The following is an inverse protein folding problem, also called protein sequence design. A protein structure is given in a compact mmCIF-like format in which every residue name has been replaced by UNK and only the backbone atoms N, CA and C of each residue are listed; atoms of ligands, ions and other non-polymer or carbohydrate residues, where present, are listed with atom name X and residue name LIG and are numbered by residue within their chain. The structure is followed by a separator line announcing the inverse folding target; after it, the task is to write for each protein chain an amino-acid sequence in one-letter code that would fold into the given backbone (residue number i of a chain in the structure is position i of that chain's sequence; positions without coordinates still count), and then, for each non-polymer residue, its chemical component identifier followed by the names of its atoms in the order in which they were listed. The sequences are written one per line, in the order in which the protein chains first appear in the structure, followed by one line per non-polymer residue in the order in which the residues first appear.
data_IF_829663863422
#
_entry.id   IF_829663863422
#
_cell.length_a   1.000
_cell.length_b   1.000
_cell.length_c   1.000
_cell.angle_alpha   90.00
_cell.angle_beta   90.00
_cell.angle_gamma   90.00
#
_symmetry.space_group_name_H-M   'P 1'
#
loop_
_entity.id
_entity.type
_entity.pdbx_description
1 polymer ?
#
# COMPACT_ATOMS: atom_id res chain seq x y z
N UNK A 1 2.44 -14.71 24.04
CA UNK A 1 2.05 -13.58 22.89
C UNK A 1 0.88 -14.93 22.30
N UNK A 2 -0.29 -14.37 22.23
CA UNK A 2 -1.61 -15.40 21.27
C UNK A 2 -1.74 -15.04 20.01
N UNK A 3 -1.77 -16.30 18.90
CA UNK A 3 -2.18 -15.81 17.77
C UNK A 3 -3.69 -15.49 17.48
N UNK A 4 -4.58 -14.21 17.12
CA UNK A 4 -5.42 -14.14 16.80
C UNK A 4 -6.35 -15.25 15.62
N UNK A 5 -7.07 -16.17 15.82
CA UNK A 5 -7.60 -16.67 14.57
C UNK A 5 -8.65 -16.72 14.36
N UNK A 6 -9.66 -16.23 15.36
CA UNK A 6 -10.91 -15.98 15.71
C UNK A 6 -11.49 -14.85 15.04
N UNK A 7 -12.45 -15.05 13.59
CA UNK A 7 -12.76 -13.71 13.47
C UNK A 7 -13.71 -12.94 13.81
N UNK A 8 -14.74 -13.16 15.37
CA UNK A 8 -14.92 -11.97 15.91
C UNK A 8 -13.95 -11.26 16.89
N UNK A 9 -12.61 -11.80 17.26
CA UNK A 9 -11.66 -11.26 17.86
C UNK A 9 -11.06 -10.34 16.67
N UNK A 10 -10.18 -10.66 15.20
CA UNK A 10 -10.09 -9.84 14.71
C UNK A 10 -10.89 -8.75 14.50
N UNK A 11 -12.46 -9.11 13.92
CA UNK A 11 -13.29 -7.98 14.34
C UNK A 11 -13.06 -6.74 15.02
N UNK A 12 -13.46 -7.49 16.31
CA UNK A 12 -13.03 -6.45 17.88
C UNK A 12 -11.83 -5.60 17.73
N UNK A 13 -10.91 -6.36 17.36
CA UNK A 13 -9.25 -5.79 17.39
C UNK A 13 -9.46 -4.24 16.42
N UNK A 14 -9.69 -4.73 14.56
CA UNK A 14 -10.17 -3.60 13.68
C UNK A 14 -10.88 -2.13 14.81
N UNK A 15 -12.14 -2.74 15.03
CA UNK A 15 -12.78 -1.20 15.84
C UNK A 15 -11.95 -0.78 17.15
N UNK A 16 -10.79 -1.72 17.78
CA UNK A 16 -9.92 -0.86 18.93
C UNK A 16 -8.90 0.03 17.97
N UNK A 17 -8.28 -1.18 16.89
CA UNK A 17 -7.31 -0.10 16.56
C UNK A 17 -7.99 1.29 15.60
N UNK A 18 -9.15 0.82 14.94
CA UNK A 18 -9.65 1.98 14.21
C UNK A 18 -9.62 3.51 15.48
N UNK A 19 -10.00 3.35 16.31
CA UNK A 19 -10.04 4.61 17.34
C UNK A 19 -9.15 4.77 17.98
N UNK A 20 -7.59 4.44 17.72
CA UNK A 20 -6.21 4.58 18.30
C UNK A 20 -5.63 5.26 16.72
N UNK A 21 -6.17 5.48 15.48
CA UNK A 21 -5.77 6.22 14.64
C UNK A 21 -5.23 7.36 14.54
N UNK A 22 -4.36 8.01 14.31
CA UNK A 22 -3.17 7.35 12.80
C UNK A 22 -2.40 6.33 13.33
N UNK A 23 -2.00 6.29 15.07
CA UNK A 23 -0.72 5.73 15.77
C UNK A 23 -0.71 4.64 15.27
N UNK A 24 -2.01 3.83 14.78
CA UNK A 24 -2.20 2.19 15.03
C UNK A 24 -2.13 1.86 13.10
N UNK A 25 -2.17 2.81 12.62
CA UNK A 25 -2.38 2.68 10.84
C UNK A 25 -1.62 1.80 10.02
N UNK A 26 -0.14 1.30 10.43
CA UNK A 26 0.64 0.15 9.55
C UNK A 26 -0.44 -1.43 10.49
N UNK A 27 -0.26 -1.45 11.71
CA UNK A 27 -1.13 -2.58 12.37
C UNK A 27 -2.32 -2.64 12.12
N UNK A 28 -3.46 -1.83 11.52
CA UNK A 28 -5.11 -1.47 11.37
C UNK A 28 -4.55 -1.87 9.85
N UNK A 29 -4.06 -1.33 8.89
CA UNK A 29 -4.20 -2.20 7.47
C UNK A 29 -3.58 -3.70 7.67
N UNK A 30 -2.53 -4.35 8.00
CA UNK A 30 -2.48 -5.44 8.08
C UNK A 30 -4.03 -6.20 8.36
N UNK A 31 -4.41 -6.20 9.62
CA UNK A 31 -5.24 -6.53 10.16
C UNK A 31 -7.06 -6.48 9.37
N UNK A 32 -7.12 -5.17 8.25
CA UNK A 32 -8.34 -4.97 7.91
C UNK A 32 -8.14 -6.31 6.61
N UNK A 33 -6.61 -6.57 5.79
CA UNK A 33 -6.63 -7.09 4.63
C UNK A 33 -6.36 -8.96 5.53
N UNK A 34 -6.50 -9.36 7.04
CA UNK A 34 -6.30 -10.45 7.11
C UNK A 34 -8.38 -10.49 6.84
N UNK A 35 -9.01 -9.59 7.53
CA UNK A 35 -10.40 -9.81 7.90
C UNK A 35 -11.01 -9.62 6.02
N UNK A 36 -10.00 -9.07 5.20
CA UNK A 36 -10.85 -9.20 3.96
C UNK A 36 -10.27 -10.64 2.73
N UNK A 37 -9.83 -11.23 3.51
CA UNK A 37 -9.57 -12.47 2.79
C UNK A 37 -8.10 -13.39 3.07
N UNK A 38 -6.73 -12.43 3.78
CA UNK A 38 -5.66 -12.59 3.95
C UNK A 38 -4.84 -12.69 2.83
N UNK A 39 -4.61 -12.00 1.84
CA UNK A 39 -4.23 -12.30 0.69
C UNK A 39 -2.39 -12.58 0.80
N UNK A 40 -1.57 -11.82 1.52
CA UNK A 40 -0.61 -12.20 2.14
C UNK A 40 -0.17 -12.95 3.03
N UNK A 41 -1.04 -14.35 3.44
CA UNK A 41 -1.03 -15.09 4.69
C UNK A 41 -0.31 -14.36 5.42
N UNK A 42 -1.00 -13.19 6.49
CA UNK A 42 -0.37 -13.19 7.95
C UNK A 42 -1.61 -13.21 8.50
N UNK A 43 -1.07 -13.62 9.74
CA UNK A 43 -1.28 -13.49 11.25
C UNK A 43 -0.93 -12.24 12.04
N UNK A 44 -1.68 -12.19 13.48
CA UNK A 44 -1.64 -11.28 13.80
C UNK A 44 -1.50 -11.90 15.59
N UNK A 45 -0.81 -11.44 15.83
CA UNK A 45 -0.42 -11.44 17.58
C UNK A 45 -0.30 -10.78 18.44
N UNK A 46 -0.92 -11.02 19.49
CA UNK A 46 -1.20 -9.86 20.56
C UNK A 46 -0.26 -10.34 22.06
N UNK A 47 -0.25 -9.66 23.12
CA UNK A 47 0.44 -9.76 24.21
C UNK A 47 -0.68 -10.64 25.08
N UNK A 48 -1.52 -9.99 25.16
CA UNK A 48 -3.29 -10.56 26.04
C UNK A 48 -4.10 -10.39 25.17
N UNK A 49 -5.19 -10.47 25.69
CA UNK A 49 -6.74 -10.80 25.15
C UNK A 49 -7.56 -10.55 26.38
N UNK A 50 -8.53 -9.88 26.43
CA UNK A 50 -9.47 -8.73 25.25
C UNK A 50 -8.36 -7.23 25.73
N UNK A 51 -7.62 -7.23 26.80
CA UNK A 51 -6.72 -6.08 26.99
C UNK A 51 -5.40 -6.62 26.37
N UNK A 52 -5.03 -5.52 25.32
CA UNK A 52 -3.52 -6.03 24.95
C UNK A 52 -2.57 -4.71 24.98
N UNK A 53 -1.53 -5.13 25.50
CA UNK A 53 -0.94 -3.81 25.02
C UNK A 53 -0.06 -3.77 23.73
N UNK A 54 0.38 -4.53 22.84
CA UNK A 54 1.29 -5.04 21.72
C UNK A 54 0.51 -5.38 20.35
N UNK A 55 0.38 -5.23 19.75
CA UNK A 55 -0.15 -5.79 18.66
C UNK A 55 0.94 -6.60 17.52
N UNK A 56 1.13 -7.48 16.67
CA UNK A 56 2.44 -7.57 15.83
C UNK A 56 1.67 -8.24 14.62
N UNK A 57 1.48 -7.71 13.20
CA UNK A 57 1.45 -8.88 12.40
C UNK A 57 2.58 -8.86 11.46
N UNK A 58 2.79 -10.75 11.46
CA UNK A 58 4.06 -11.49 10.88
C UNK A 58 3.62 -12.24 9.73
N UNK A 59 3.97 -12.66 9.06
CA UNK A 59 3.84 -13.60 7.85
C UNK A 59 3.08 -15.42 8.60
N UNK A 60 2.38 -15.66 8.69
CA UNK A 60 2.06 -17.24 8.91
C UNK A 60 3.00 -18.29 8.59
N UNK A 61 3.19 -18.81 9.93
CA UNK A 61 4.22 -20.08 9.56
C UNK A 61 6.08 -19.96 9.97
N UNK A 62 6.03 -18.80 10.01
CA UNK A 62 7.54 -18.49 10.55
C UNK A 62 7.99 -19.67 11.76
N UNK A 63 7.99 -20.66 11.60
CA UNK A 63 9.36 -21.57 12.41
C UNK A 63 10.97 -21.22 11.77
N UNK A 64 11.85 -20.70 12.50
CA UNK A 64 12.88 -20.46 11.51
C UNK A 64 13.69 -21.71 10.67
N UNK A 65 13.19 -21.32 9.29
CA UNK A 65 13.83 -21.94 8.39
C UNK A 65 15.02 -20.89 7.93
N UNK A 66 16.17 -21.16 7.67
CA UNK A 66 17.45 -19.95 6.96
C UNK A 66 16.99 -20.26 5.63
N UNK A 67 16.21 -19.80 5.20
CA UNK A 67 15.98 -19.14 3.66
C UNK A 67 15.20 -17.60 4.24
N UNK A 68 16.41 -17.34 4.07
CA UNK A 68 15.91 -15.36 4.05
C UNK A 68 15.03 -14.88 2.99
N UNK A 69 13.62 -15.31 2.56
CA UNK A 69 13.62 -14.70 1.24
C UNK A 69 11.99 -14.05 1.55
N UNK A 70 11.90 -13.46 2.60
CA UNK A 70 10.79 -12.38 2.69
C UNK A 70 11.14 -11.04 4.11
N UNK A 71 10.62 -9.78 3.34
CA UNK A 71 10.59 -8.69 3.76
C UNK A 71 10.99 -8.25 5.08
N UNK A 72 12.16 -8.17 5.69
CA UNK A 72 12.91 -7.60 6.86
C UNK A 72 13.88 -7.20 6.78
N UNK A 73 14.11 -6.23 5.73
CA UNK A 73 15.06 -4.95 5.55
C UNK A 73 15.17 -3.56 4.55
N UNK A 74 13.82 -3.40 3.98
CA UNK A 74 13.98 -2.39 2.49
C UNK A 74 13.08 -1.25 3.40
N UNK A 75 12.36 -1.40 4.46
CA UNK A 75 11.24 -0.29 4.49
C UNK A 75 12.46 1.20 6.12
N UNK A 76 13.85 0.51 5.62
CA UNK A 76 14.66 1.37 6.85
C UNK A 76 15.17 2.38 5.60
N UNK A 77 14.61 3.06 4.37
CA UNK A 77 14.94 3.86 3.67
C UNK A 77 13.29 4.43 3.26
N UNK A 78 12.57 3.89 3.29
CA UNK A 78 10.95 4.72 2.55
C UNK A 78 10.31 5.99 3.86
N UNK A 79 11.24 6.27 4.57
CA UNK A 79 10.17 7.05 5.90
C UNK A 79 10.69 8.55 5.23
N UNK A 80 11.83 8.60 4.21
CA UNK A 80 12.13 10.00 3.37
C UNK A 80 11.42 10.46 2.12
N UNK A 81 10.77 9.88 1.89
CA UNK A 81 10.11 10.14 0.44
C UNK A 81 8.44 10.34 0.88
N UNK A 82 7.58 10.31 1.61
CA UNK A 82 6.35 10.82 1.84
C UNK A 82 6.16 12.16 2.74
N UNK A 83 7.44 12.64 3.22
CA UNK A 83 7.85 14.06 3.09
C UNK A 83 8.23 14.74 1.77
N UNK A 84 7.18 14.49 1.11
CA UNK A 84 6.11 16.37 0.87
C UNK A 84 6.27 17.54 2.25
N UNK A 85 7.66 17.73 2.54
CA UNK A 85 7.68 19.00 2.65
C UNK A 85 7.47 20.03 2.34
N UNK A 86 5.63 20.44 1.91
CA UNK A 86 5.45 21.57 1.90
C UNK A 86 5.49 22.20 3.34
N UNK A 87 6.22 22.76 3.90
CA UNK A 87 6.26 23.77 4.32
C UNK A 87 4.84 24.70 4.42
N UNK A 88 3.89 24.65 4.89
CA UNK A 88 3.40 26.08 5.27
C UNK A 88 2.28 25.31 6.05
N UNK A 89 2.83 26.28 7.58
CA UNK A 89 1.35 26.13 9.16
C UNK A 89 0.28 26.78 8.57
N UNK A 90 -1.06 26.29 8.51
CA UNK A 90 -1.95 26.74 8.68
C UNK A 90 -3.10 26.89 7.75
N UNK A 91 -3.17 25.63 7.31
CA UNK A 91 -4.66 25.75 6.30
C UNK A 91 -5.26 24.08 5.95
N UNK A 92 -5.63 24.29 7.26
CA UNK A 92 -6.32 22.94 8.18
C UNK A 92 -8.07 22.82 7.69
N UNK A 93 -8.47 24.12 6.76
CA UNK A 93 -10.13 24.09 6.77
C UNK A 93 -10.34 23.96 5.12
N UNK A 94 -9.94 24.45 4.26
CA UNK A 94 -10.35 24.71 3.46
C UNK A 94 -10.19 23.89 1.53
N UNK A 95 -9.52 22.88 1.65
CA UNK A 95 -9.16 22.21 0.24
C UNK A 95 -10.13 20.77 -0.06
N UNK A 96 -11.09 20.96 1.38
CA UNK A 96 -12.04 19.71 1.30
C UNK A 96 -12.90 20.09 0.38
N UNK A 97 -13.41 21.08 0.04
CA UNK A 97 -14.81 21.33 -1.07
C UNK A 97 -14.47 21.95 -2.39
N UNK A 98 -13.67 22.69 -2.81
CA UNK A 98 -13.44 23.52 -3.95
C UNK A 98 -13.16 22.72 -5.04
N UNK A 99 -12.62 21.73 -4.90
CA UNK A 99 -12.07 21.03 -6.23
C UNK A 99 -12.33 19.93 -6.78
N UNK A 100 -13.64 19.34 -6.49
CA UNK A 100 -13.98 17.79 -7.19
C UNK A 100 -15.00 18.28 -8.51
N UNK A 101 -14.11 19.50 -9.33
CA UNK A 101 -14.70 20.07 -10.65
C UNK A 101 -14.54 19.25 -12.05
N UNK A 102 -12.71 18.89 -11.88
CA UNK A 102 -12.56 17.97 -13.08
C UNK A 102 -11.21 17.81 -13.17
N UNK A 103 -10.76 17.60 -11.89
CA UNK A 103 -9.08 16.80 -11.54
C UNK A 103 -9.03 15.23 -10.81
N UNK A 104 -9.24 14.50 -11.61
CA UNK A 104 -9.74 13.24 -11.23
C UNK A 104 -9.62 12.15 -12.54
N UNK A 105 -9.97 12.78 -13.87
CA UNK A 105 -9.57 11.80 -14.97
C UNK A 105 -8.42 12.05 -15.54
N UNK A 106 -8.32 10.87 -16.14
CA UNK A 106 -6.25 10.54 -16.58
C UNK A 106 -6.69 11.44 -18.26
N UNK A 107 -5.70 11.39 -18.43
CA UNK A 107 -5.05 12.97 -19.81
C UNK A 107 -5.87 11.94 -21.26
N UNK A 108 -6.28 12.64 -22.03
CA UNK A 108 -7.22 12.01 -23.27
C UNK A 108 -5.74 10.78 -23.74
N UNK A 109 -6.37 9.86 -23.95
CA UNK A 109 -4.84 8.76 -24.52
C UNK A 109 -4.55 8.28 -23.20
N UNK A 110 -4.72 8.19 -21.80
CA UNK A 110 -4.17 7.32 -20.70
C UNK A 110 -5.44 6.72 -20.25
N UNK A 111 -5.70 5.58 -19.63
CA UNK A 111 -6.32 4.84 -19.18
C UNK A 111 -6.15 4.35 -17.76
N UNK A 112 -7.33 4.26 -16.86
CA UNK A 112 -6.33 3.37 -15.71
C UNK A 112 -6.66 1.78 -15.80
N UNK A 113 -5.69 1.15 -15.60
CA UNK A 113 -5.07 0.10 -16.04
C UNK A 113 -4.91 -0.96 -14.49
N UNK A 114 -4.53 -2.45 -14.68
CA UNK A 114 -4.13 -3.20 -13.57
C UNK A 114 -2.50 -3.38 -13.89
N UNK A 115 -1.89 -3.32 -12.87
CA UNK A 115 -0.32 -4.22 -12.95
C UNK A 115 -0.80 -5.96 -12.54
N UNK A 116 0.13 -6.25 -13.64
CA UNK A 116 0.51 -7.71 -13.37
C UNK A 116 1.62 -8.44 -13.25
N UNK A 117 1.75 -9.69 -13.00
CA UNK A 117 3.23 -10.32 -12.70
C UNK A 117 4.08 -10.23 -14.18
N UNK A 118 3.60 -10.12 -15.55
CA UNK A 118 4.34 -9.81 -16.58
C UNK A 118 5.50 -8.24 -16.52
N UNK A 119 4.89 -7.54 -15.82
CA UNK A 119 5.32 -5.80 -15.62
C UNK A 119 6.33 -6.02 -14.34
N UNK A 120 6.42 -7.03 -13.59
CA UNK A 120 7.72 -7.41 -12.73
C UNK A 120 9.16 -7.05 -13.05
N UNK A 121 9.43 -7.40 -13.97
CA UNK A 121 10.96 -6.96 -14.49
C UNK A 121 10.85 -4.82 -15.33
N UNK A 122 10.06 -4.53 -15.55
CA UNK A 122 9.49 -3.19 -15.94
C UNK A 122 9.99 -2.53 -14.06
N UNK A 123 9.45 -2.89 -13.40
CA UNK A 123 9.40 -2.59 -12.13
C UNK A 123 10.48 -2.54 -11.50
N UNK A 124 10.95 -3.37 -11.24
CA UNK A 124 12.41 -4.12 -10.97
C UNK A 124 13.94 -3.08 -11.36
N UNK A 125 13.71 -3.20 -12.89
CA UNK A 125 14.56 -2.33 -13.97
C UNK A 125 14.33 -0.72 -13.34
N UNK A 126 13.05 -0.61 -13.02
CA UNK A 126 12.84 0.95 -12.75
C UNK A 126 13.34 1.54 -11.42
N UNK A 127 13.18 0.50 -10.29
CA UNK A 127 13.62 0.67 -8.58
C UNK A 127 14.64 1.11 -8.57
N UNK A 128 15.18 2.33 -8.19
CA UNK A 128 16.92 2.28 -7.45
C UNK A 128 17.55 0.94 -7.42
N UNK A 129 16.64 0.48 -5.98
CA UNK A 129 17.13 -0.30 -5.23
C UNK A 129 16.97 -1.76 -5.74
N UNK A 130 16.41 -2.07 -6.90
CA UNK A 130 16.18 -2.99 -8.25
C UNK A 130 17.03 -4.01 -8.15
N UNK A 131 16.84 -4.29 -9.32
CA UNK A 131 18.02 -5.21 -10.39
C UNK A 131 18.51 -6.19 -9.53
N UNK A 132 18.13 -6.65 -8.44
CA UNK A 132 18.45 -8.19 -8.10
C UNK A 132 16.76 -9.22 -8.22
N UNK A 133 17.40 -10.69 -7.50
CA UNK A 133 16.25 -11.57 -7.66
C UNK A 133 15.53 -11.55 -6.35
N UNK A 134 15.71 -10.42 -5.44
CA UNK A 134 15.51 -10.80 -4.60
C UNK A 134 14.36 -9.63 -4.20
N UNK A 135 14.78 -8.08 -5.22
CA UNK A 135 13.62 -7.27 -4.95
C UNK A 135 12.44 -7.90 -6.63
N UNK A 136 13.18 -8.66 -7.50
CA UNK A 136 11.84 -9.16 -8.46
C UNK A 136 10.88 -10.02 -7.46
N UNK A 137 11.28 -11.30 -6.61
CA UNK A 137 10.39 -11.93 -5.91
C UNK A 137 9.57 -11.15 -5.20
N UNK A 138 10.22 -10.17 -4.36
CA UNK A 138 9.06 -9.28 -3.80
C UNK A 138 7.78 -8.61 -4.71
N UNK A 139 8.58 -7.94 -5.62
CA UNK A 139 7.71 -7.81 -6.22
C UNK A 139 6.43 -8.38 -7.44
N UNK A 140 7.17 -9.33 -7.53
CA UNK A 140 5.97 -10.59 -7.76
C UNK A 140 5.02 -11.01 -7.06
N UNK A 141 5.16 -10.88 -5.67
CA UNK A 141 4.59 -11.76 -4.63
C UNK A 141 3.51 -10.52 -4.35
N UNK A 142 3.60 -9.17 -4.43
CA UNK A 142 3.20 -7.97 -4.12
C UNK A 142 2.06 -7.71 -5.40
N UNK A 143 2.53 -8.34 -6.26
CA UNK A 143 1.70 -7.95 -7.61
C UNK A 143 0.83 -9.00 -7.85
N UNK A 144 0.95 -10.26 -7.25
CA UNK A 144 -0.33 -11.57 -7.32
C UNK A 144 -0.91 -11.44 -6.02
N UNK A 145 -0.67 -10.58 -4.97
CA UNK A 145 -1.54 -10.63 -3.45
C UNK A 145 -2.90 -9.98 -4.09
N UNK A 146 -2.56 -8.68 -4.56
CA UNK A 146 -3.48 -7.66 -4.67
C UNK A 146 -3.34 -6.63 -6.44
N UNK A 147 -4.97 -6.29 -6.32
CA UNK A 147 -4.66 -5.83 -7.47
C UNK A 147 -4.37 -4.50 -7.90
N UNK A 148 -3.17 -4.08 -8.23
CA UNK A 148 -2.73 -2.74 -8.14
C UNK A 148 -3.09 -2.08 -8.85
N UNK A 149 -3.00 -0.70 -8.96
CA UNK A 149 -3.36 0.77 -9.77
C UNK A 149 -2.40 1.15 -10.64
N UNK A 150 -2.49 1.46 -12.12
CA UNK A 150 -1.38 1.41 -12.68
C UNK A 150 -2.57 2.49 -13.84
N UNK A 151 -1.87 3.64 -14.13
CA UNK A 151 -2.42 4.15 -15.61
C UNK A 151 -1.47 3.39 -16.86
N UNK A 152 -1.74 3.20 -18.04
CA UNK A 152 -1.69 2.59 -19.13
C UNK A 152 -2.05 3.99 -20.39
N UNK A 153 -0.95 3.58 -21.10
CA UNK A 153 -1.30 4.65 -22.70
C UNK A 153 -2.19 3.83 -23.63
N UNK A 154 -2.20 4.40 -24.40
CA UNK A 154 -2.98 4.17 -26.21
C UNK A 154 -2.57 2.67 -25.95
N UNK A 155 -1.38 1.96 -25.89
CA UNK A 155 -0.98 0.48 -26.23
C UNK A 155 -1.19 -0.42 -25.25
N UNK A 156 -1.52 0.20 -24.11
CA UNK A 156 -1.44 -0.57 -22.67
C UNK A 156 -0.56 -1.01 -22.65
N UNK A 157 0.35 -0.02 -22.32
CA UNK A 157 1.88 -0.23 -21.30
C UNK A 157 1.62 0.77 -20.27
N UNK A 158 2.40 0.34 -19.62
CA UNK A 158 1.94 1.16 -17.90
C UNK A 158 3.31 2.60 -17.84
N UNK A 159 2.86 3.68 -17.71
CA UNK A 159 2.78 4.93 -17.88
C UNK A 159 3.43 5.27 -16.33
N UNK A 160 2.34 4.98 -15.58
CA UNK A 160 2.54 5.52 -14.08
C UNK A 160 1.92 4.34 -13.37
N UNK A 161 2.47 4.17 -11.99
CA UNK A 161 1.78 3.50 -11.28
C UNK A 161 1.91 3.44 -9.73
N UNK A 162 0.98 2.83 -8.64
CA UNK A 162 1.19 3.00 -7.12
C UNK A 162 0.80 1.23 -6.73
N UNK A 163 1.69 1.01 -6.14
CA UNK A 163 1.83 -0.25 -5.76
C UNK A 163 1.02 0.04 -3.95
N UNK A 164 0.34 -1.18 -3.62
CA UNK A 164 -0.44 -0.59 -2.61
C UNK A 164 0.76 -2.47 -0.96
N UNK A 165 1.19 -2.05 -0.23
CA UNK A 165 1.67 -2.97 0.47
C UNK A 165 0.54 -3.52 1.52
N UNK A 166 1.02 -4.37 1.89
CA UNK A 166 0.71 -5.31 3.07
C UNK A 166 -0.44 -4.69 3.98
N UNK A 167 0.19 -3.60 4.27
CA UNK A 167 -0.30 -2.34 5.28
C UNK A 167 -1.57 -2.15 4.74
N UNK A 168 -1.58 -2.04 3.50
CA UNK A 168 -2.61 -0.93 2.57
C UNK A 168 -1.75 0.31 2.24
N UNK A 169 -0.66 0.99 2.19
CA UNK A 169 -0.19 2.05 2.93
C UNK A 169 0.42 1.68 0.96
N UNK A 170 0.29 2.95 0.27
CA UNK A 170 1.23 3.32 -0.76
C UNK A 170 2.61 3.54 -0.97
N UNK A 171 3.26 2.33 -1.88
CA UNK A 171 4.46 1.91 -1.90
C UNK A 171 5.34 2.07 -3.63
N UNK A 172 6.34 2.10 -3.42
CA UNK A 172 7.05 2.16 -4.79
C UNK A 172 6.02 2.63 -6.06
N UNK A 173 5.88 4.35 -5.65
CA UNK A 173 5.18 5.07 -6.74
C UNK A 173 6.11 5.57 -7.62
N UNK A 174 6.10 5.42 -9.21
CA UNK A 174 6.78 5.73 -10.01
C UNK A 174 6.15 6.25 -11.14
N UNK A 175 6.88 7.19 -12.11
CA UNK A 175 6.40 7.43 -13.32
C UNK A 175 7.64 7.22 -14.35
N UNK A 176 6.99 7.15 -15.21
CA UNK A 176 8.26 7.15 -16.48
C UNK A 176 8.65 8.39 -16.53
N UNK A 177 10.44 8.50 -16.85
CA UNK A 177 10.60 9.89 -17.28
C UNK A 177 9.96 10.59 -18.14
N UNK A 178 9.80 10.05 -19.38
CA UNK A 178 9.12 10.35 -20.60
C UNK A 178 7.43 10.86 -20.54
N UNK A 179 6.94 10.15 -19.52
CA UNK A 179 5.45 10.90 -19.34
C UNK A 179 5.44 11.61 -17.37
N UNK A 180 6.81 12.55 -17.85
CA UNK A 180 6.85 13.05 -15.95
C UNK A 180 5.81 14.65 -16.05
N UNK A 181 5.46 15.35 -15.51
CA UNK A 181 5.26 16.85 -15.57
C UNK A 181 3.91 16.68 -16.03
N UNK A 182 3.20 15.22 -16.12
CA UNK A 182 1.49 15.64 -17.17
C UNK A 182 0.54 15.24 -15.63
N UNK A 183 0.74 15.33 -14.26
CA UNK A 183 -0.01 14.98 -13.60
C UNK A 183 -0.10 13.33 -13.20
N UNK A 184 0.30 12.40 -13.70
CA UNK A 184 -0.32 11.48 -14.07
C UNK A 184 -0.31 10.55 -12.45
N UNK A 185 0.75 11.21 -11.87
CA UNK A 185 1.03 10.36 -10.55
C UNK A 185 -0.03 10.75 -9.30
N UNK A 186 -0.38 11.77 -9.65
CA UNK A 186 -1.74 12.28 -9.02
C UNK A 186 -2.74 11.79 -9.02
N UNK A 187 -2.97 11.32 -10.26
CA UNK A 187 -4.35 10.51 -10.94
C UNK A 187 -4.13 9.16 -10.15
N UNK A 188 -3.13 8.81 -10.43
CA UNK A 188 -2.54 7.01 -9.87
C UNK A 188 -3.23 7.17 -8.55
N UNK A 189 -2.26 8.34 -7.72
CA UNK A 189 -2.86 8.52 -6.45
C UNK A 189 -4.00 8.41 -5.64
N UNK A 190 -4.70 9.00 -6.47
CA UNK A 190 -6.51 9.67 -6.28
C UNK A 190 -7.19 8.21 -6.65
N UNK A 191 -6.71 7.31 -7.84
CA UNK A 191 -7.34 6.26 -8.05
C UNK A 191 -7.24 5.19 -7.04
N UNK A 192 -5.89 5.14 -6.53
CA UNK A 192 -5.33 4.33 -5.74
C UNK A 192 -6.30 4.58 -4.52
N UNK A 193 -6.19 5.59 -3.79
CA UNK A 193 -7.13 5.73 -2.29
C UNK A 193 -8.58 5.84 -2.49
N UNK A 194 -9.18 6.28 -3.60
CA UNK A 194 -10.83 5.87 -4.03
C UNK A 194 -11.21 3.72 -3.98
N UNK A 195 -10.05 3.52 -4.32
CA UNK A 195 -10.16 2.21 -4.43
C UNK A 195 -10.10 1.49 -2.79
N UNK A 196 -8.82 1.94 -2.39
CA UNK A 196 -8.29 1.89 -0.58
C UNK A 196 -9.60 2.08 0.23
N UNK A 197 -9.88 4.04 0.01
CA UNK A 197 -11.33 3.54 0.77
C UNK A 197 -12.80 3.22 0.73
N UNK A 198 -13.14 2.29 -0.98
CA UNK A 198 -13.95 2.05 -1.06
C UNK A 198 -14.05 0.17 -0.30
N UNK A 199 -12.39 0.00 0.22
CA UNK A 199 -12.23 -1.41 1.06
C UNK A 199 -11.95 -1.08 2.22
N UNK A 200 -12.61 0.51 3.19
CA UNK A 200 -12.37 0.50 4.10
C UNK A 200 -11.35 0.85 4.92
N UNK A 201 -9.91 1.31 4.20
CA UNK A 201 -9.05 1.56 4.70
C UNK A 201 -9.04 3.29 4.56
N UNK A 202 -8.64 3.78 5.78
CA UNK A 202 -8.19 5.25 6.00
C UNK A 202 -7.23 5.56 5.18
N UNK A 203 -7.55 7.12 4.26
CA UNK A 203 -6.61 7.42 3.21
C UNK A 203 -6.41 8.78 4.00
N UNK A 204 -5.02 8.81 4.44
CA UNK A 204 -4.79 10.26 4.89
C UNK A 204 -3.78 10.93 3.27
N UNK A 205 -3.96 12.22 3.26
CA UNK A 205 -3.57 12.97 2.09
C UNK A 205 -3.50 14.25 2.57
#
# INVERSE_FOLDING_TARGET
MKILTCPAHLQRLEGILRKSLPLTLPVFGAVLNINRGNPGQYEVLVDKWPEFGAVLARPSGEVASGDMGHCRSLEAGSWGVLGLDFGMPGALGSIAAGLLGSWGQPAPGIRVGSLNPSHVDLLNDTWPYGGNVRSRRYLAEILGCFPQVCLQDSSGQPVAWVLTDHFGTGTHSYTLPEHRRHGHMQVALTVAAQRAHARGFPTFG
#
